data_IF_761515473631
#
_entry.id   IF_761515473631
#
_cell.length_a   1.000
_cell.length_b   1.000
_cell.length_c   1.000
_cell.angle_alpha   90.00
_cell.angle_beta   90.00
_cell.angle_gamma   90.00
#
_symmetry.space_group_name_H-M   'P 1'
#
loop_
_entity.id
_entity.type
_entity.pdbx_description
1 polymer ?
#
# COMPACT_ATOMS: atom_id res chain seq x y z
N UNK A 1 -22.31 6.10 -22.13
CA UNK A 1 -21.11 5.62 -21.14
C UNK A 1 -21.08 5.58 -20.02
N UNK A 2 -20.99 4.63 -19.45
CA UNK A 2 -21.69 4.94 -17.75
C UNK A 2 -20.25 5.37 -17.18
N UNK A 3 -20.07 5.87 -16.52
CA UNK A 3 -18.74 6.73 -15.96
C UNK A 3 -19.04 5.99 -14.01
N UNK A 4 -17.97 5.02 -13.69
CA UNK A 4 -17.56 5.00 -12.29
C UNK A 4 -16.37 5.66 -11.88
N UNK A 5 -16.78 5.70 -10.42
CA UNK A 5 -15.49 6.13 -9.72
C UNK A 5 -15.56 5.15 -8.19
N UNK A 6 -14.04 4.83 -8.13
CA UNK A 6 -13.94 4.34 -6.91
C UNK A 6 -12.54 4.91 -6.44
N UNK A 7 -12.95 4.73 -4.85
CA UNK A 7 -11.93 5.46 -3.89
C UNK A 7 -11.32 4.23 -3.27
N UNK A 8 -9.96 4.29 -2.94
CA UNK A 8 -9.56 3.10 -2.06
C UNK A 8 -8.56 4.19 -1.40
N UNK A 9 -7.81 3.08 -0.40
CA UNK A 9 -6.33 3.88 0.25
C UNK A 9 -5.81 2.95 0.51
N UNK A 10 -4.02 3.15 0.81
CA UNK A 10 -3.28 2.06 1.06
C UNK A 10 -2.30 3.06 2.19
N UNK A 11 -1.37 2.22 2.51
CA UNK A 11 -0.36 2.56 2.96
C UNK A 11 1.16 2.14 2.77
N UNK A 12 2.15 3.35 2.83
CA UNK A 12 3.18 2.75 3.10
C UNK A 12 4.15 2.92 4.42
N UNK A 13 3.77 1.49 4.81
CA UNK A 13 4.47 1.17 6.26
C UNK A 13 6.14 1.67 6.55
N UNK A 14 6.38 1.70 6.77
CA UNK A 14 8.24 1.98 7.22
C UNK A 14 8.45 1.29 8.68
N UNK A 15 9.87 0.98 8.94
CA UNK A 15 10.19 0.69 9.76
C UNK A 15 12.15 0.98 9.71
N UNK A 16 12.64 0.86 10.83
CA UNK A 16 14.25 0.46 10.64
C UNK A 16 14.31 -1.04 11.04
N UNK A 17 15.27 -1.16 10.10
CA UNK A 17 15.74 -3.45 10.59
C UNK A 17 16.91 -3.14 10.05
N UNK A 18 18.11 -3.69 11.07
CA UNK A 18 19.14 -3.18 11.10
C UNK A 18 19.79 -2.15 10.96
N UNK A 19 19.48 -0.94 10.99
CA UNK A 19 19.77 0.20 10.74
C UNK A 19 18.95 1.01 9.58
N UNK A 20 18.48 0.45 9.08
CA UNK A 20 17.84 0.46 7.34
C UNK A 20 16.35 0.67 7.19
N UNK A 21 16.05 1.71 7.03
CA UNK A 21 14.89 1.84 6.27
C UNK A 21 14.58 0.82 5.50
N UNK A 22 12.80 0.50 6.15
CA UNK A 22 12.23 -1.06 5.29
C UNK A 22 10.89 -0.33 4.54
N UNK A 23 10.05 -0.95 3.97
CA UNK A 23 8.11 -0.77 3.89
C UNK A 23 8.17 -2.08 3.33
N UNK A 24 6.66 -2.27 3.85
CA UNK A 24 5.77 -3.37 3.90
C UNK A 24 5.61 -3.51 2.36
N UNK A 25 5.23 -4.54 1.38
CA UNK A 25 5.21 -4.91 0.38
C UNK A 25 4.54 -5.77 0.56
N UNK A 26 3.58 -5.86 -1.01
CA UNK A 26 2.66 -7.46 -1.08
C UNK A 26 2.71 -7.49 -2.36
N UNK A 27 2.82 -9.27 -3.01
CA UNK A 27 2.92 -9.56 -4.28
C UNK A 27 0.86 -10.09 -4.51
N UNK A 28 0.58 -9.06 -4.80
CA UNK A 28 -0.98 -9.42 -5.04
C UNK A 28 -1.45 -11.35 -5.45
N UNK A 29 -1.96 -11.57 -4.81
CA UNK A 29 -2.69 -12.99 -5.44
C UNK A 29 -2.95 -12.93 -7.00
N UNK A 30 -2.30 -13.91 -7.93
CA UNK A 30 -2.60 -14.08 -9.30
C UNK A 30 -1.68 -13.01 -9.91
N UNK A 31 -0.65 -12.28 -9.20
CA UNK A 31 0.18 -11.89 -10.35
C UNK A 31 1.46 -12.41 -9.97
N UNK A 32 2.32 -12.32 -11.32
CA UNK A 32 3.87 -13.32 -11.41
C UNK A 32 4.79 -12.73 -10.28
N UNK A 33 5.73 -13.36 -9.86
CA UNK A 33 6.84 -13.00 -9.07
C UNK A 33 7.89 -11.84 -9.21
N UNK A 34 7.62 -11.09 -7.97
CA UNK A 34 8.47 -10.01 -8.44
C UNK A 34 7.41 -8.41 -8.29
N UNK A 35 5.90 -9.06 -9.26
CA UNK A 35 5.16 -7.91 -9.06
C UNK A 35 4.75 -7.27 -7.41
N UNK A 36 5.82 -6.39 -7.32
CA UNK A 36 5.51 -5.75 -5.66
C UNK A 36 4.29 -4.83 -5.76
N UNK A 37 3.75 -4.27 -4.23
CA UNK A 37 2.60 -3.75 -4.83
C UNK A 37 2.79 -3.16 -2.88
N UNK A 38 1.65 -2.00 -3.09
CA UNK A 38 2.01 -1.42 -1.61
C UNK A 38 0.15 -2.10 -1.30
N UNK A 39 -0.23 -2.33 0.08
CA UNK A 39 -1.01 -2.83 0.34
C UNK A 39 -2.06 -1.55 0.66
N UNK A 40 -3.43 -2.06 -0.47
CA UNK A 40 -4.63 -1.19 -0.24
C UNK A 40 -5.56 -1.85 -0.53
N UNK A 41 -6.85 -1.32 -0.71
CA UNK A 41 -8.26 -1.69 -0.77
C UNK A 41 -9.17 -0.73 -0.60
N UNK A 42 -10.53 -1.30 -1.15
CA UNK A 42 -11.65 0.08 -1.58
C UNK A 42 -11.93 0.34 -0.51
N UNK A 43 -12.40 1.76 0.20
CA UNK A 43 -12.74 2.40 1.42
C UNK A 43 -14.19 1.71 1.09
N UNK A 44 -14.70 1.22 3.21
CA UNK A 44 -15.53 0.17 3.05
C UNK A 44 -16.91 1.65 3.74
N UNK A 45 -17.91 1.50 3.67
CA UNK A 45 -18.91 2.05 3.65
C UNK A 45 -18.94 2.58 5.37
N UNK A 46 -18.93 4.06 5.57
CA UNK A 46 -18.53 4.65 7.33
C UNK A 46 -17.01 4.61 7.17
N UNK A 47 -15.81 4.20 6.62
CA UNK A 47 -14.76 4.49 6.75
C UNK A 47 -14.12 5.73 6.31
N UNK A 48 -13.18 6.11 6.90
CA UNK A 48 -12.33 7.10 6.17
C UNK A 48 -11.07 6.81 5.61
N UNK A 49 -10.28 7.20 4.76
CA UNK A 49 -9.50 6.92 3.83
C UNK A 49 -8.19 6.17 4.61
N UNK A 50 -8.02 7.00 5.54
CA UNK A 50 -6.82 7.13 6.54
C UNK A 50 -7.15 5.30 7.59
N UNK A 51 -8.38 4.99 8.24
CA UNK A 51 -8.76 4.04 8.52
C UNK A 51 -8.88 2.81 7.69
N UNK A 52 -9.31 2.62 6.55
CA UNK A 52 -9.34 1.52 5.54
C UNK A 52 -8.18 1.22 5.00
N UNK A 53 -6.80 2.50 4.70
CA UNK A 53 -5.84 2.10 4.83
C UNK A 53 -5.10 1.18 6.02
N UNK A 54 -5.28 1.56 7.13
CA UNK A 54 -4.67 0.76 8.56
C UNK A 54 -5.43 -0.54 8.49
N UNK A 55 -6.73 -0.49 7.82
CA UNK A 55 -7.15 -2.27 8.17
C UNK A 55 -6.73 -3.30 6.70
N UNK A 56 -6.78 -2.48 6.07
CA UNK A 56 -5.69 -2.92 4.37
C UNK A 56 -4.44 -3.26 4.73
N UNK A 57 -3.96 -2.51 5.56
CA UNK A 57 -2.18 -3.01 6.05
C UNK A 57 -2.33 -4.20 6.91
N UNK A 58 -3.16 -4.57 8.05
CA UNK A 58 -3.34 -5.51 8.93
C UNK A 58 -3.94 -6.44 7.88
N UNK A 59 -5.22 -6.42 7.17
CA UNK A 59 -5.27 -7.85 6.39
C UNK A 59 -4.57 -8.49 5.48
N UNK A 60 -3.36 -7.75 4.40
CA UNK A 60 -3.31 -7.68 3.30
C UNK A 60 -1.17 -7.87 3.91
N UNK A 61 -1.06 -7.77 4.88
CA UNK A 61 0.24 -7.96 5.81
C UNK A 61 0.47 -8.40 7.12
N UNK A 62 -0.46 -8.46 7.78
CA UNK A 62 -0.57 -9.38 8.88
C UNK A 62 -0.23 -8.19 9.76
N UNK A 63 0.58 -6.69 9.85
CA UNK A 63 1.05 -5.85 10.39
C UNK A 63 0.25 -4.98 11.00
N UNK A 64 0.59 -4.08 12.06
CA UNK A 64 -0.07 -2.88 13.16
C UNK A 64 0.55 -1.71 12.92
N UNK A 65 0.12 -0.88 12.53
CA UNK A 65 0.90 0.64 12.34
C UNK A 65 0.18 2.00 12.81
N UNK A 66 1.10 2.75 12.70
CA UNK A 66 0.48 3.83 13.63
C UNK A 66 0.79 5.02 12.28
N UNK A 67 -0.58 6.31 12.18
CA UNK A 67 -0.28 7.26 10.97
C UNK A 67 0.79 7.90 11.44
N UNK A 68 1.12 8.79 10.48
CA UNK A 68 2.33 9.44 10.70
C UNK A 68 1.85 10.68 9.75
N UNK A 69 1.33 10.48 8.62
CA UNK A 69 0.84 11.47 7.88
C UNK A 69 0.32 10.91 6.04
N UNK A 70 -0.61 11.60 5.33
CA UNK A 70 -0.79 11.64 4.41
C UNK A 70 0.07 11.86 3.16
N UNK A 71 0.50 10.78 2.62
CA UNK A 71 1.77 11.03 1.09
C UNK A 71 1.05 11.61 0.29
N UNK A 72 -0.33 11.51 -0.49
CA UNK A 72 -0.71 11.90 -1.56
C UNK A 72 -2.16 11.03 -2.01
N UNK A 73 -2.73 11.67 -3.39
CA UNK A 73 -3.26 10.83 -4.10
C UNK A 73 -2.91 10.08 -5.42
N UNK A 74 -2.98 8.54 -6.03
CA UNK A 74 -2.81 8.55 -7.19
C UNK A 74 -4.46 8.32 -8.08
N UNK A 75 -4.01 8.69 -9.16
CA UNK A 75 -5.39 8.96 -9.88
C UNK A 75 -5.02 7.90 -11.47
N UNK A 76 -6.13 7.19 -11.48
CA UNK A 76 -6.06 6.42 -12.70
C UNK A 76 -7.36 6.28 -13.14
N UNK A 77 -7.42 6.02 -14.42
CA UNK A 77 -8.80 5.50 -15.44
C UNK A 77 -8.12 4.28 -16.26
N UNK A 78 -9.33 2.90 -16.03
CA UNK A 78 -9.28 1.98 -16.80
C UNK A 78 -10.80 1.85 -16.89
N UNK A 79 -11.13 0.64 -18.11
CA UNK A 79 -12.27 0.24 -18.51
C UNK A 79 -12.20 -0.90 -17.77
N UNK A 80 -13.39 -1.46 -17.27
CA UNK A 80 -13.74 -2.43 -16.89
C UNK A 80 -15.63 -2.72 -17.45
N UNK A 81 -15.60 -4.38 -17.80
CA UNK A 81 -17.21 -4.58 -18.38
C UNK A 81 -17.63 -3.51 -18.99
N UNK A 82 -17.01 -2.65 -19.76
CA UNK A 82 -17.59 -1.73 -21.20
C UNK A 82 -17.72 -0.49 -20.18
N UNK A 83 -17.11 -0.12 -19.02
CA UNK A 83 -17.73 1.31 -18.04
C UNK A 83 -16.29 1.86 -18.08
N UNK A 84 -16.36 3.23 -18.04
CA UNK A 84 -15.16 3.89 -18.00
C UNK A 84 -15.03 3.79 -16.09
N UNK A 85 -13.72 3.48 -15.73
CA UNK A 85 -13.83 3.83 -14.03
C UNK A 85 -12.85 4.70 -13.53
N UNK A 86 -12.85 5.94 -13.12
CA UNK A 86 -11.82 6.54 -12.64
C UNK A 86 -11.83 6.19 -11.14
N UNK A 87 -10.70 5.90 -10.87
CA UNK A 87 -10.05 5.35 -9.46
C UNK A 87 -8.84 6.35 -9.10
N UNK A 88 -8.94 6.72 -7.38
CA UNK A 88 -8.27 7.38 -7.14
C UNK A 88 -8.33 6.77 -5.61
N UNK A 89 -6.31 6.55 -5.27
CA UNK A 89 -6.20 5.52 -4.29
C UNK A 89 -5.62 6.74 -3.60
N UNK A 90 -5.86 7.12 -2.11
CA UNK A 90 -5.02 8.19 -1.24
C UNK A 90 -4.22 6.81 0.03
N UNK A 91 -3.35 7.32 -0.47
CA UNK A 91 -1.51 6.90 0.59
C UNK A 91 -1.23 7.31 1.61
N UNK A 92 -1.21 6.59 2.73
CA UNK A 92 -0.72 7.49 3.59
C UNK A 92 0.79 6.62 4.10
N UNK A 93 1.45 7.74 5.00
CA UNK A 93 2.54 7.01 5.72
C UNK A 93 2.16 6.64 7.13
N UNK A 94 2.71 5.19 7.34
CA UNK A 94 2.50 4.83 8.73
C UNK A 94 3.78 4.07 9.24
N UNK A 95 3.68 4.16 10.66
CA UNK A 95 4.90 3.61 10.81
C UNK A 95 4.55 2.47 11.92
N UNK A 96 5.45 0.96 11.55
CA UNK A 96 5.32 0.25 12.00
C UNK A 96 5.57 0.23 13.53
N UNK A 97 4.06 -1.03 14.00
CA UNK A 97 4.24 -0.95 15.70
C UNK A 97 4.66 -2.59 16.05
N UNK A 98 3.84 -3.32 15.80
CA UNK A 98 3.82 -4.89 15.81
C UNK A 98 3.65 -5.28 15.16
N UNK A 99 3.09 -6.97 15.01
CA UNK A 99 3.05 -7.61 14.12
C UNK A 99 4.08 -8.61 13.43
N UNK A 100 4.00 -9.84 12.59
CA UNK A 100 4.87 -10.35 12.08
C UNK A 100 4.26 -10.21 10.62
N UNK A 101 5.42 -9.96 9.77
CA UNK A 101 4.88 -9.27 8.19
C UNK A 101 4.67 -11.02 7.72
N UNK A 102 3.79 -11.01 7.07
CA UNK A 102 3.34 -12.94 6.68
C UNK A 102 1.39 -13.38 7.33
N UNK A 103 1.68 -13.00 8.95
CA UNK A 103 0.83 -13.11 9.80
C UNK A 103 -0.56 -12.62 9.02
N UNK A 104 -1.05 -13.05 8.20
CA UNK A 104 -2.36 -12.65 7.39
C UNK A 104 -3.62 -13.53 8.12
N UNK A 105 -4.99 -12.67 8.32
CA UNK A 105 -5.58 -13.16 8.72
C UNK A 105 -6.23 -14.35 7.53
N UNK A 106 -6.93 -15.64 8.03
CA UNK A 106 -7.14 -16.56 7.34
C UNK A 106 -8.24 -15.70 6.04
N UNK A 107 -8.93 -15.80 6.34
CA UNK A 107 -10.19 -15.09 5.47
C UNK A 107 -9.46 -13.86 4.14
N UNK A 108 -8.36 -13.89 4.54
CA UNK A 108 -8.01 -12.57 3.29
C UNK A 108 -6.44 -13.12 2.80
N UNK A 109 -6.08 -14.51 3.47
CA UNK A 109 -4.76 -15.18 2.93
C UNK A 109 -5.05 -15.59 1.08
N UNK A 110 -5.85 -15.67 0.61
CA UNK A 110 -5.61 -15.91 -0.89
C UNK A 110 -5.53 -14.20 -1.54
N UNK A 111 -5.70 -13.36 -1.12
CA UNK A 111 -5.37 -12.19 -1.99
C UNK A 111 -4.21 -11.63 -2.02
N UNK A 112 -3.19 -12.25 -1.06
CA UNK A 112 -1.71 -12.12 -1.30
C UNK A 112 -0.96 -13.66 -1.16
N UNK A 113 0.08 -13.47 -2.48
CA UNK A 113 0.60 -14.35 -2.91
C UNK A 113 2.11 -14.24 -1.62
N UNK A 114 2.56 -13.37 -1.54
CA UNK A 114 4.09 -12.75 -1.10
C UNK A 114 3.75 -11.38 -0.12
N UNK A 115 4.63 -11.32 1.00
CA UNK A 115 4.86 -10.32 1.45
C UNK A 115 6.15 -10.53 1.88
N UNK A 116 6.88 -8.63 1.95
CA UNK A 116 8.10 -8.87 2.19
C UNK A 116 8.37 -7.19 2.68
N UNK A 117 9.66 -7.05 3.57
CA UNK A 117 9.88 -5.42 3.88
C UNK A 117 11.20 -5.58 2.71
N UNK A 118 10.54 -4.13 1.81
CA UNK A 118 11.91 -4.44 0.77
C UNK A 118 12.68 -3.09 0.82
N UNK A 119 13.97 -2.57 1.22
CA UNK A 119 14.86 -1.83 1.36
C UNK A 119 13.69 -0.42 0.81
N UNK A 120 13.58 0.58 1.63
CA UNK A 120 12.69 1.88 1.40
C UNK A 120 13.47 2.80 0.10
N UNK A 121 15.07 3.03 0.13
CA UNK A 121 16.09 3.56 -0.90
C UNK A 121 15.62 3.03 -2.23
N UNK A 122 15.29 1.60 -2.19
CA UNK A 122 15.10 0.88 -3.47
C UNK A 122 13.57 0.60 -4.04
N UNK A 123 12.22 0.91 -3.00
CA UNK A 123 11.45 0.61 -3.40
C UNK A 123 10.91 1.54 -4.62
N UNK A 124 11.02 2.47 -5.16
CA UNK A 124 10.90 3.54 -6.00
C UNK A 124 11.36 2.85 -7.71
N UNK A 125 11.76 1.75 -7.54
CA UNK A 125 12.59 0.83 -8.22
C UNK A 125 11.73 -0.37 -8.37
N UNK A 126 11.66 -0.55 -7.34
CA UNK A 126 11.19 -2.27 -7.17
C UNK A 126 9.71 -2.53 -7.29
N UNK A 127 8.83 -1.44 -7.15
CA UNK A 127 7.47 -1.50 -6.97
C UNK A 127 7.02 -1.27 -8.76
N UNK A 128 5.95 -2.16 -8.61
CA UNK A 128 5.61 -2.25 -10.22
C UNK A 128 4.85 -1.07 -10.60
N UNK A 129 4.47 -0.56 -9.84
CA UNK A 129 3.08 -0.18 -10.54
C UNK A 129 3.37 1.94 -9.92
N UNK A 130 3.69 2.82 -11.02
CA UNK A 130 4.28 4.18 -11.61
C UNK A 130 3.35 5.32 -9.51
N UNK A 131 2.52 5.15 -9.56
CA UNK A 131 1.91 6.37 -8.78
C UNK A 131 2.56 5.24 -7.20
N UNK A 132 2.39 4.00 -7.46
CA UNK A 132 2.97 3.90 -5.97
C UNK A 132 4.63 3.54 -5.47
N UNK A 133 5.42 3.86 -6.68
CA UNK A 133 6.54 4.45 -7.15
C UNK A 133 7.16 5.56 -6.75
N UNK A 134 6.09 6.30 -6.60
CA UNK A 134 5.94 8.08 -6.28
C UNK A 134 6.08 7.76 -4.92
N UNK A 135 4.67 7.50 -4.39
CA UNK A 135 4.51 7.32 -3.15
C UNK A 135 5.54 6.70 -2.09
N UNK A 136 6.05 5.90 -2.24
CA UNK A 136 7.66 5.44 -2.01
C UNK A 136 8.65 6.27 -1.69
N UNK A 137 8.92 6.81 -3.16
CA UNK A 137 10.00 8.31 -3.29
C UNK A 137 9.70 9.50 -2.15
N UNK A 138 7.96 9.69 -2.04
CA UNK A 138 7.62 10.70 -1.26
C UNK A 138 7.97 10.58 0.40
N UNK A 139 7.58 9.12 0.52
CA UNK A 139 8.49 8.58 2.14
C UNK A 139 10.09 8.66 2.06
N UNK A 140 10.12 8.21 1.80
CA UNK A 140 11.93 8.15 1.23
C UNK A 140 12.21 10.00 1.75
N UNK A 141 11.67 10.55 0.96
CA UNK A 141 12.05 12.24 1.12
C UNK A 141 11.75 12.41 2.54
N UNK A 142 10.69 11.97 3.19
CA UNK A 142 10.09 12.26 3.94
C UNK A 142 11.07 11.90 5.71
N UNK A 143 11.67 10.76 5.56
CA UNK A 143 12.67 9.69 5.98
C UNK A 143 14.05 10.21 6.08
N UNK A 144 14.89 10.68 4.64
CA UNK A 144 16.03 10.64 4.68
C UNK A 144 16.28 12.13 5.17
N UNK A 145 15.75 12.70 5.05
CA UNK A 145 15.89 13.88 5.55
C UNK A 145 15.78 14.23 7.24
N UNK A 146 15.15 13.24 7.59
CA UNK A 146 15.26 12.86 9.42
C UNK A 146 16.25 12.16 9.87
N UNK A 147 16.95 11.25 9.25
CA UNK A 147 17.98 11.03 9.58
C UNK A 147 18.74 9.78 9.13
#
# INVERSE_FOLDING_TARGET
>A
MVVRREFSAGGVVVRRLRGRWVLAAIRPGGKPDGTWALPKGLIGPGEGAEATALREVAEETGIEAIPVEKLGDVRYVYTWAGERVFKIVSFFLFRYVRGRLGDIPPEHAHEVAEVRWLPLDEAPKLLAYKGEREMAAKALDRLGSAG
#
